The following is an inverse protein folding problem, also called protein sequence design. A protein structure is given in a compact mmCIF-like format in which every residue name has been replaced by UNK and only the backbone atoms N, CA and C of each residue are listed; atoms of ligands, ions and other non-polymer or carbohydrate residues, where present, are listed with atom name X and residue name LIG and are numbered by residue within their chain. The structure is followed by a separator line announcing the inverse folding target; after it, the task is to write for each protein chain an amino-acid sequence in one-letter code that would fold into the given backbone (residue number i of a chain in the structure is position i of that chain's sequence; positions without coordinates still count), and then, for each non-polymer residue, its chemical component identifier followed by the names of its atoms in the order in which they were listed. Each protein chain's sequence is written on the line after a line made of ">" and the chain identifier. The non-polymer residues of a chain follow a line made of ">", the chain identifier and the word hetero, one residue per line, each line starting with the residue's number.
data_IF_513269993176
#
_entry.id   IF_513269993176
#
_cell.length_a   1.000
_cell.length_b   1.000
_cell.length_c   1.000
_cell.angle_alpha   90.00
_cell.angle_beta   90.00
_cell.angle_gamma   90.00
#
_symmetry.space_group_name_H-M   'P 1'
#
loop_
_entity.id
_entity.type
_entity.pdbx_description
1 polymer ?
#
# COMPACT_ATOMS: atom_id res chain seq x y z
N UNK A 1 15.95 -25.57 3.93
CA UNK A 1 15.09 -24.45 3.76
C UNK A 1 16.22 -23.16 4.05
N UNK A 2 15.47 -22.40 2.82
CA UNK A 2 16.25 -21.10 3.00
C UNK A 2 16.37 -19.96 4.65
N UNK A 3 17.06 -19.59 4.95
CA UNK A 3 16.96 -18.47 6.40
C UNK A 3 15.66 -17.77 6.19
N UNK A 4 15.10 -17.60 7.24
CA UNK A 4 14.08 -16.53 7.30
C UNK A 4 13.90 -15.10 6.76
N UNK A 5 15.24 -15.19 6.85
CA UNK A 5 15.43 -13.10 6.46
C UNK A 5 15.35 -13.04 4.95
N UNK A 6 15.02 -13.67 3.73
CA UNK A 6 14.64 -13.19 2.91
C UNK A 6 13.82 -13.35 2.22
N UNK A 7 12.60 -12.78 2.96
CA UNK A 7 11.71 -13.01 2.47
C UNK A 7 11.02 -11.50 1.22
N UNK A 8 12.03 -10.48 1.97
CA UNK A 8 12.44 -9.46 0.99
C UNK A 8 13.62 -9.04 0.67
N UNK A 9 14.52 -9.91 -0.17
CA UNK A 9 15.77 -9.96 -0.26
C UNK A 9 16.63 -8.39 -0.97
N UNK A 10 15.46 -7.56 -1.49
CA UNK A 10 15.90 -6.12 -1.76
C UNK A 10 15.42 -5.16 -1.45
N UNK A 11 14.84 -5.35 0.05
CA UNK A 11 14.34 -4.34 0.59
C UNK A 11 14.77 -3.98 1.96
N UNK A 12 15.46 -2.45 2.13
CA UNK A 12 16.06 -2.05 2.99
C UNK A 12 14.38 -1.79 4.72
N UNK A 13 15.05 -1.47 5.64
CA UNK A 13 13.93 -0.91 6.42
C UNK A 13 13.31 0.29 5.89
N UNK A 14 13.78 1.01 5.72
CA UNK A 14 13.73 2.28 5.52
C UNK A 14 13.24 2.60 4.04
N UNK A 15 12.85 1.35 3.02
CA UNK A 15 12.11 1.64 1.81
C UNK A 15 10.40 1.23 2.57
N UNK A 16 10.36 0.37 3.99
CA UNK A 16 9.08 0.49 4.48
C UNK A 16 8.54 1.41 5.02
N UNK A 17 6.88 1.45 4.70
CA UNK A 17 6.34 3.43 4.53
C UNK A 17 4.69 2.43 5.98
N UNK A 18 5.37 2.54 6.71
CA UNK A 18 3.59 2.23 7.56
C UNK A 18 2.56 3.03 7.41
N UNK A 19 1.55 2.72 6.67
CA UNK A 19 0.21 3.66 6.64
C UNK A 19 -0.24 3.03 7.54
N UNK A 20 -0.97 1.83 7.66
CA UNK A 20 -1.90 1.66 9.22
C UNK A 20 -1.01 0.63 10.48
N UNK A 21 -0.91 1.20 11.94
CA UNK A 21 -0.94 0.71 12.85
C UNK A 21 -1.80 0.35 13.63
N UNK A 22 -1.76 -0.82 14.49
CA UNK A 22 -2.48 -1.61 15.40
C UNK A 22 -2.61 -0.95 16.32
N UNK A 23 -3.90 -1.10 17.64
CA UNK A 23 -4.25 -0.98 18.55
C UNK A 23 -4.66 -2.11 19.18
N UNK A 24 -3.79 -1.90 20.17
CA UNK A 24 -3.73 -3.62 21.05
C UNK A 24 -4.45 -3.73 22.45
N UNK A 25 -4.98 -4.19 23.23
CA UNK A 25 -5.26 -4.64 24.54
C UNK A 25 -4.03 -4.97 24.91
N UNK A 26 -4.88 -5.01 26.52
CA UNK A 26 -4.18 -5.55 27.07
C UNK A 26 -3.48 -6.89 27.46
N UNK A 27 -4.03 -7.49 26.65
CA UNK A 27 -4.01 -9.30 25.94
C UNK A 27 -3.46 -9.52 25.11
N UNK A 28 -2.98 -8.54 24.02
CA UNK A 28 -2.19 -8.67 23.06
C UNK A 28 -3.52 -8.90 21.77
N UNK A 29 -4.36 -8.61 21.76
CA UNK A 29 -5.77 -8.51 21.01
C UNK A 29 -5.89 -7.58 20.15
N UNK A 30 -5.49 -7.03 18.72
CA UNK A 30 -5.92 -6.41 18.37
C UNK A 30 -7.34 -5.79 18.10
N UNK A 31 -7.36 -4.51 18.50
CA UNK A 31 -9.29 -3.78 18.77
C UNK A 31 -9.32 -2.63 17.65
N UNK A 32 -8.50 -2.34 17.40
CA UNK A 32 -8.80 -0.96 16.40
C UNK A 32 -7.39 -1.12 15.21
N UNK A 33 -7.49 -0.13 14.46
CA UNK A 33 -6.07 0.71 13.84
C UNK A 33 -5.99 2.07 13.73
N UNK A 34 -4.76 2.48 13.32
CA UNK A 34 -4.61 3.86 13.29
C UNK A 34 -4.08 3.74 12.02
N UNK A 35 -4.69 4.87 11.29
CA UNK A 35 -4.55 5.73 9.66
C UNK A 35 -3.39 6.64 10.19
N UNK A 36 -1.85 6.18 9.78
CA UNK A 36 -1.11 7.09 10.11
C UNK A 36 -0.97 8.54 9.04
N UNK A 37 -1.61 8.64 8.03
CA UNK A 37 -1.41 9.70 6.91
C UNK A 37 -2.54 10.28 7.64
N UNK A 38 -4.00 10.13 8.42
CA UNK A 38 -5.12 11.05 8.49
C UNK A 38 -4.67 11.36 10.04
N UNK A 39 -4.08 10.27 10.93
CA UNK A 39 -4.04 10.54 12.66
C UNK A 39 -5.30 10.20 12.95
N UNK A 40 -6.10 9.19 12.49
CA UNK A 40 -7.58 8.61 12.93
C UNK A 40 -6.97 7.54 13.20
N UNK A 41 -8.14 7.27 14.48
CA UNK A 41 -8.15 5.88 14.62
C UNK A 41 -9.09 5.25 14.55
N UNK A 42 -9.80 3.81 14.64
CA UNK A 42 -10.91 3.34 14.10
C UNK A 42 -10.48 1.91 14.34
N UNK A 43 -12.18 1.56 15.16
CA UNK A 43 -12.80 0.51 16.05
C UNK A 43 -13.39 -0.07 14.71
N UNK A 44 -13.65 -1.76 14.79
CA UNK A 44 -14.96 -2.26 13.69
C UNK A 44 -15.57 -2.95 14.89
N UNK A 45 -16.98 -2.94 14.38
CA UNK A 45 -17.59 -3.79 14.70
C UNK A 45 -18.74 -3.59 14.03
N UNK A 46 -19.40 -5.27 13.42
CA UNK A 46 -20.13 -6.03 12.55
C UNK A 46 -19.75 -5.29 11.55
N UNK A 47 -18.60 -5.23 10.86
CA UNK A 47 -18.75 -4.20 9.53
C UNK A 47 -18.46 -2.91 9.06
N UNK A 48 -18.84 -2.38 10.14
CA UNK A 48 -19.06 -0.49 10.66
C UNK A 48 -17.57 -0.27 11.24
N UNK A 49 -17.26 1.10 10.05
CA UNK A 49 -16.00 1.61 11.20
C UNK A 49 -16.50 2.62 11.89
N UNK A 50 -16.03 2.60 12.63
CA UNK A 50 -16.51 3.93 13.82
C UNK A 50 -14.71 4.65 13.84
N UNK A 51 -14.62 5.88 14.58
CA UNK A 51 -13.83 6.50 14.77
C UNK A 51 -13.65 6.47 15.90
N UNK A 52 -12.36 6.50 16.79
CA UNK A 52 -12.33 6.92 18.16
C UNK A 52 -10.98 8.01 18.31
N UNK A 53 -10.83 8.34 19.49
CA UNK A 53 -9.68 8.84 19.82
C UNK A 53 -8.56 8.05 19.58
N UNK A 54 -7.44 8.57 19.33
CA UNK A 54 -6.26 7.89 18.92
C UNK A 54 -5.68 7.69 20.93
N UNK A 55 -5.46 6.51 21.19
CA UNK A 55 -4.64 6.15 22.60
C UNK A 55 -4.07 7.12 22.70
N UNK A 56 -3.72 7.07 23.84
CA UNK A 56 -2.77 8.32 24.54
C UNK A 56 -1.28 7.73 24.47
N UNK A 57 -1.02 6.29 24.50
CA UNK A 57 -0.20 5.53 24.42
C UNK A 57 1.03 5.35 23.39
N UNK A 58 -0.15 5.44 21.89
CA UNK A 58 -0.05 5.49 20.63
C UNK A 58 0.24 6.71 20.04
N UNK A 59 -0.06 7.87 20.49
CA UNK A 59 0.10 9.05 19.80
C UNK A 59 1.89 9.29 19.30
N UNK A 60 2.66 9.31 19.97
CA UNK A 60 4.16 9.09 20.41
C UNK A 60 4.57 8.55 18.88
N UNK A 61 3.90 6.93 18.71
CA UNK A 61 4.34 6.47 17.65
C UNK A 61 3.50 6.55 16.22
N UNK A 62 2.17 7.05 16.33
CA UNK A 62 1.93 7.56 15.19
C UNK A 62 2.57 8.61 14.63
N UNK A 63 3.06 9.96 15.46
CA UNK A 63 3.79 10.96 14.90
C UNK A 63 4.88 10.78 14.47
N UNK A 64 5.59 9.76 15.18
CA UNK A 64 7.09 9.53 14.96
C UNK A 64 6.55 8.46 13.23
N UNK A 65 6.32 7.93 13.07
CA UNK A 65 5.79 7.06 11.57
C UNK A 65 4.92 8.20 10.80
N UNK A 66 4.64 9.16 11.29
CA UNK A 66 4.03 9.94 10.11
C UNK A 66 5.08 10.86 9.59
N UNK A 67 6.13 10.79 10.98
CA UNK A 67 7.41 12.26 10.14
C UNK A 67 8.52 11.15 9.58
N UNK A 68 8.31 10.05 9.73
CA UNK A 68 9.00 9.15 8.57
C UNK A 68 8.44 9.14 7.66
N UNK A 69 7.39 9.02 7.15
CA UNK A 69 6.68 8.76 6.07
C UNK A 69 7.07 9.95 5.76
N UNK A 70 6.56 11.43 5.66
CA UNK A 70 6.94 12.64 5.26
C UNK A 70 8.57 13.07 4.84
N UNK A 71 9.22 12.33 5.45
CA UNK A 71 10.76 11.81 4.93
C UNK A 71 11.11 11.09 3.65
N UNK A 72 10.26 10.36 3.82
CA UNK A 72 10.25 9.06 2.71
C UNK A 72 9.34 9.88 1.54
N UNK A 73 8.45 10.80 1.72
CA UNK A 73 7.61 10.97 0.51
C UNK A 73 8.69 12.59 0.19
N UNK A 74 9.47 13.14 0.80
CA UNK A 74 10.04 14.43 0.41
C UNK A 74 11.57 13.57 -0.60
N UNK A 75 12.05 12.37 -0.38
CA UNK A 75 13.08 11.45 -1.03
C UNK A 75 12.37 11.50 -2.49
N UNK A 76 11.32 11.67 -3.09
CA UNK A 76 10.33 11.29 -3.68
C UNK A 76 10.65 12.60 -5.16
N UNK A 77 10.90 13.97 -4.75
CA UNK A 77 10.77 14.70 -5.88
C UNK A 77 11.39 15.33 -4.83
N UNK A 78 12.09 16.61 -6.12
CA UNK A 78 13.02 17.66 -5.74
C UNK A 78 12.15 18.78 -5.52
N UNK A 79 10.73 18.90 -5.52
CA UNK A 79 9.81 19.86 -5.06
C UNK A 79 9.68 19.50 -3.69
N UNK A 80 9.34 18.20 -3.33
CA UNK A 80 8.69 17.91 -1.59
C UNK A 80 10.10 17.88 -1.19
N UNK A 81 11.39 18.09 -1.62
CA UNK A 81 12.53 18.18 -0.92
C UNK A 81 12.44 19.38 -0.26
N UNK A 82 12.82 20.32 -1.14
CA UNK A 82 12.70 21.84 -0.71
C UNK A 82 11.61 22.18 -0.06
N UNK A 83 10.18 21.48 -0.04
CA UNK A 83 9.14 21.53 0.87
C UNK A 83 9.78 21.38 2.07
N UNK A 84 10.22 19.99 2.08
CA UNK A 84 10.05 19.40 3.56
C UNK A 84 11.87 19.85 4.22
N UNK A 85 12.63 20.69 3.42
CA UNK A 85 13.52 21.38 4.28
C UNK A 85 12.81 23.03 4.64
N UNK A 86 12.51 23.25 4.00
CA UNK A 86 11.65 24.28 4.09
C UNK A 86 10.46 24.73 5.25
N UNK A 87 10.70 23.83 5.86
CA UNK A 87 9.70 23.36 7.10
C UNK A 87 8.70 23.58 6.73
N UNK A 88 7.87 23.14 6.05
CA UNK A 88 6.49 23.08 5.25
C UNK A 88 5.69 21.81 5.74
N UNK A 89 4.65 21.61 6.29
CA UNK A 89 3.54 20.31 5.99
C UNK A 89 3.53 20.00 4.76
N UNK A 90 3.28 18.64 4.51
CA UNK A 90 2.99 17.89 3.66
C UNK A 90 1.05 18.41 3.79
N UNK A 91 0.59 18.41 3.08
CA UNK A 91 -1.32 18.07 2.34
C UNK A 91 -1.27 16.56 2.63
N UNK A 92 -2.60 15.81 2.44
CA UNK A 92 -2.63 14.80 2.59
C UNK A 92 -2.96 14.69 0.78
N UNK A 93 -3.14 14.93 0.10
CA UNK A 93 -2.85 14.98 -1.42
C UNK A 93 -1.71 14.99 -1.94
N UNK A 94 -0.50 15.53 -1.20
CA UNK A 94 0.94 15.68 -1.57
C UNK A 94 1.32 14.40 -0.87
N UNK A 95 1.17 14.20 0.20
CA UNK A 95 1.22 12.69 1.05
C UNK A 95 1.17 11.59 -0.13
N UNK A 96 0.19 11.93 -0.41
CA UNK A 96 -0.80 10.53 -1.23
C UNK A 96 0.35 10.31 -2.42
N UNK A 97 0.21 11.39 -3.13
CA UNK A 97 1.09 12.10 -4.22
C UNK A 97 2.51 11.39 -3.98
N UNK A 98 3.24 11.50 -3.21
CA UNK A 98 4.82 11.25 -3.37
C UNK A 98 4.95 9.72 -3.04
N UNK A 99 3.70 9.03 -1.89
CA UNK A 99 3.74 7.60 -1.90
C UNK A 99 3.20 6.52 -3.10
N UNK A 100 2.47 7.39 -4.49
CA UNK A 100 2.19 6.64 -5.33
C UNK A 100 3.78 6.50 -6.13
N UNK A 101 4.15 7.86 -6.15
CA UNK A 101 5.38 8.05 -6.65
C UNK A 101 6.19 6.83 -6.09
N UNK A 102 6.08 6.66 -4.97
CA UNK A 102 7.57 5.80 -4.70
C UNK A 102 7.25 4.25 -4.60
N UNK A 103 6.17 4.01 -4.82
CA UNK A 103 4.97 2.99 -4.72
C UNK A 103 5.32 2.29 -6.30
N UNK A 104 4.98 3.24 -7.31
CA UNK A 104 5.54 3.21 -8.91
C UNK A 104 6.89 3.10 -9.22
N UNK A 105 7.90 3.45 -8.49
CA UNK A 105 8.74 3.80 -8.69
C UNK A 105 9.54 2.42 -8.02
N UNK A 106 9.08 1.65 -7.04
CA UNK A 106 9.65 0.56 -6.53
C UNK A 106 10.68 0.88 -5.22
N UNK A 107 10.55 1.85 -4.85
CA UNK A 107 11.28 2.89 -3.82
C UNK A 107 11.28 3.15 -2.76
N UNK A 108 8.88 2.89 -2.37
CA UNK A 108 8.57 2.77 -1.29
C UNK A 108 7.57 1.61 -1.28
N UNK A 109 7.40 1.07 0.11
CA UNK A 109 6.42 -0.35 0.53
C UNK A 109 5.50 -0.24 1.29
N UNK A 110 4.04 0.70 0.87
CA UNK A 110 3.17 0.81 2.31
C UNK A 110 3.05 -0.74 2.87
N UNK A 111 2.83 -0.65 4.38
CA UNK A 111 3.01 -1.45 5.26
C UNK A 111 1.80 -1.07 6.12
N UNK A 112 0.43 -2.15 5.79
CA UNK A 112 -0.36 -2.17 6.77
C UNK A 112 -0.81 -3.57 7.36
N UNK A 113 -1.60 -3.07 8.36
CA UNK A 113 -1.84 -3.98 9.60
C UNK A 113 -3.61 -4.71 8.95
N UNK A 114 -4.29 -5.86 9.10
CA UNK A 114 -5.60 -5.97 9.80
C UNK A 114 -5.88 -7.13 9.57
N UNK A 115 -7.05 -7.70 10.04
CA UNK A 115 -7.32 -8.90 10.65
C UNK A 115 -8.58 -9.52 9.22
N UNK A 116 -8.13 -10.40 8.34
CA UNK A 116 -9.35 -10.57 7.33
C UNK A 116 -10.50 -11.12 7.79
N UNK A 117 -10.33 -12.06 8.87
CA UNK A 117 -11.39 -12.81 9.70
C UNK A 117 -12.21 -11.83 10.65
N UNK A 118 -12.08 -10.73 11.04
CA UNK A 118 -12.57 -9.73 11.75
C UNK A 118 -13.16 -8.43 10.78
N UNK A 119 -12.93 -8.42 9.87
CA UNK A 119 -12.78 -7.51 9.00
C UNK A 119 -11.70 -6.16 9.42
N UNK A 120 -11.26 -6.70 10.66
CA UNK A 120 -10.31 -5.16 10.78
C UNK A 120 -9.37 -4.61 9.59
N UNK A 121 -9.49 -3.52 9.29
CA UNK A 121 -8.55 -2.72 8.37
C UNK A 121 -9.24 -2.89 6.71
N UNK A 122 -9.80 -3.87 6.61
CA UNK A 122 -10.19 -4.22 5.39
C UNK A 122 -10.75 -3.59 4.02
N UNK A 123 -11.90 -2.35 4.69
CA UNK A 123 -11.94 -1.50 4.29
C UNK A 123 -10.78 -0.22 4.25
N UNK A 124 -10.24 -0.03 4.83
CA UNK A 124 -9.14 0.97 4.66
C UNK A 124 -7.49 0.47 3.72
N UNK A 125 -7.43 -0.76 3.44
CA UNK A 125 -7.09 -1.37 2.92
C UNK A 125 -7.45 -1.20 1.36
N UNK A 126 -8.63 -1.60 0.98
CA UNK A 126 -9.17 -0.85 0.36
C UNK A 126 -9.36 0.38 -0.35
N UNK A 127 -9.16 1.01 0.35
CA UNK A 127 -8.90 2.43 0.44
C UNK A 127 -7.57 2.76 -0.66
N UNK A 128 -6.49 2.16 0.46
CA UNK A 128 -5.02 2.71 0.21
C UNK A 128 -4.95 2.32 -0.94
N UNK A 129 -5.19 1.00 -1.53
CA UNK A 129 -5.11 -0.06 -2.76
C UNK A 129 -5.58 1.14 -4.34
N UNK A 130 -6.72 1.16 -3.60
CA UNK A 130 -7.38 3.26 -4.73
C UNK A 130 -6.28 3.78 -4.55
N UNK A 131 -5.66 4.74 -4.03
CA UNK A 131 -4.82 5.61 -3.31
C UNK A 131 -3.49 5.52 -4.26
N UNK A 132 -2.83 4.75 -3.33
CA UNK A 132 -1.44 4.34 -3.50
C UNK A 132 -1.26 3.65 -4.73
N UNK A 133 -1.70 2.50 -5.24
CA UNK A 133 -1.33 1.45 -6.07
C UNK A 133 -1.42 2.54 -7.37
N UNK A 134 -0.78 2.07 -8.67
CA UNK A 134 -1.40 3.08 -9.62
C UNK A 134 -1.90 1.35 -10.77
N UNK A 135 -2.75 2.11 -10.83
CA UNK A 135 -3.78 1.69 -12.11
C UNK A 135 -3.35 0.91 -13.78
N UNK A 136 -3.57 0.24 -14.14
CA UNK A 136 -3.40 -0.65 -15.38
C UNK A 136 -2.34 0.14 -16.50
N UNK A 137 -3.11 1.61 -16.26
CA UNK A 137 -2.63 2.71 -17.67
C UNK A 137 -1.48 3.52 -17.22
N UNK A 138 -0.85 3.15 -15.76
CA UNK A 138 0.05 3.84 -15.34
C UNK A 138 1.24 2.58 -15.21
N UNK A 139 1.09 1.12 -15.40
CA UNK A 139 2.07 0.43 -15.53
C UNK A 139 2.76 0.59 -16.70
N UNK A 140 3.70 -0.36 -16.90
CA UNK A 140 4.87 -0.71 -17.85
C UNK A 140 4.58 -2.20 -18.62
N UNK A 141 3.10 -2.50 -18.40
CA UNK A 141 2.42 -3.59 -19.23
C UNK A 141 1.91 -3.03 -20.67
N UNK A 142 2.46 -2.25 -21.44
CA UNK A 142 2.10 -2.49 -22.36
C UNK A 142 2.62 -2.97 -23.69
N UNK A 143 3.39 -4.21 -23.46
CA UNK A 143 3.95 -5.46 -24.27
C UNK A 143 3.16 -6.36 -24.66
N UNK A 144 2.93 -6.78 -25.45
CA UNK A 144 2.27 -8.08 -26.26
C UNK A 144 3.43 -8.99 -26.88
N UNK A 145 3.37 -10.35 -26.94
CA UNK A 145 4.09 -11.10 -28.11
C UNK A 145 2.98 -12.16 -28.54
N UNK A 146 2.77 -11.71 -29.90
CA UNK A 146 2.08 -12.59 -30.95
C UNK A 146 2.51 -13.84 -31.42
N UNK A 147 1.86 -14.70 -31.96
CA UNK A 147 1.95 -15.87 -32.02
C UNK A 147 2.99 -16.27 -33.41
N UNK A 148 3.32 -14.99 -34.11
CA UNK A 148 4.48 -15.35 -35.06
C UNK A 148 5.92 -14.66 -34.03
N UNK A 149 5.71 -14.16 -32.54
CA UNK A 149 6.65 -13.65 -31.83
C UNK A 149 7.31 -11.77 -32.44
N UNK A 150 6.29 -11.39 -33.14
CA UNK A 150 6.24 -9.97 -33.15
C UNK A 150 5.87 -9.75 -31.95
N UNK A 151 6.37 -8.55 -31.17
CA UNK A 151 6.02 -7.57 -29.82
C UNK A 151 5.65 -6.58 -30.63
N UNK A 152 4.11 -6.53 -29.85
CA UNK A 152 2.79 -5.34 -30.23
C UNK A 152 2.85 -4.33 -28.54
N UNK A 153 2.82 -3.37 -28.83
CA UNK A 153 2.89 -2.26 -27.87
C UNK A 153 1.09 -1.69 -28.23
N UNK A 154 0.71 -2.02 -26.84
CA UNK A 154 -0.64 -1.57 -26.86
C UNK A 154 -1.31 -0.33 -25.56
N UNK A 155 -2.28 0.54 -26.10
CA UNK A 155 -2.39 1.24 -25.12
C UNK A 155 -3.78 0.83 -24.30
N UNK A 156 -3.45 0.91 -22.75
CA UNK A 156 -4.45 0.57 -21.54
C UNK A 156 -5.24 1.81 -21.50
N UNK A 157 -6.51 1.33 -22.12
CA UNK A 157 -7.96 2.32 -21.86
C UNK A 157 -9.36 1.67 -21.86
N UNK A 158 -10.19 2.35 -20.81
CA UNK A 158 -11.61 1.61 -20.77
C UNK A 158 -12.02 1.39 -21.90
N UNK A 159 -11.98 1.99 -23.41
CA UNK A 159 -12.68 1.53 -24.55
C UNK A 159 -11.24 0.79 -25.18
N UNK A 160 -10.48 0.48 -25.20
CA UNK A 160 -9.73 -0.33 -25.54
C UNK A 160 -10.17 -2.02 -25.59
N UNK A 161 -9.02 -2.81 -26.45
CA UNK A 161 -9.24 -4.38 -26.58
C UNK A 161 -9.17 -4.94 -24.98
N UNK A 162 -10.02 -5.38 -24.81
CA UNK A 162 -9.93 -6.45 -23.37
C UNK A 162 -8.48 -7.72 -23.57
N UNK A 163 -7.88 -7.22 -22.51
CA UNK A 163 -6.73 -7.60 -22.59
C UNK A 163 -5.97 -8.49 -20.71
N UNK A 164 -5.56 -9.99 -21.13
CA UNK A 164 -5.43 -10.64 -19.74
C UNK A 164 -4.00 -10.96 -20.17
N UNK A 165 -3.28 -11.22 -18.75
CA UNK A 165 -2.40 -11.65 -18.68
C UNK A 165 -2.49 -12.42 -17.51
N UNK A 166 -1.99 -13.88 -17.48
CA UNK A 166 -2.21 -15.41 -16.86
C UNK A 166 -0.72 -15.51 -16.30
N UNK A 167 -0.85 -14.72 -15.02
CA UNK A 167 -0.02 -14.41 -14.21
C UNK A 167 0.78 -15.34 -13.10
N UNK A 168 -0.43 -16.67 -13.06
CA UNK A 168 -0.03 -18.38 -12.33
C UNK A 168 -1.54 -19.05 -12.85
N UNK A 169 -1.35 -20.11 -12.91
CA UNK A 169 -1.90 -21.67 -13.37
C UNK A 169 -1.84 -22.40 -11.98
N UNK A 170 -3.17 -22.57 -11.28
CA UNK A 170 -3.43 -23.89 -10.29
C UNK A 170 -3.86 -25.06 -10.88
N UNK A 171 -3.36 -25.90 -10.33
CA UNK A 171 -3.85 -27.38 -10.70
C UNK A 171 -4.23 -28.03 -9.09
N UNK A 172 -5.68 -28.17 -8.95
CA UNK A 172 -6.05 -28.69 -8.17
C UNK A 172 -6.53 -30.61 -8.38
N UNK A 173 -6.14 -30.88 -7.31
CA UNK A 173 -5.99 -32.27 -7.08
C UNK A 173 -7.27 -33.24 -7.95
N UNK A 174 -8.45 -32.07 -7.99
CA UNK A 174 -9.64 -32.82 -9.09
C UNK A 174 -9.51 -32.57 -10.77
N UNK A 175 -8.48 -31.93 -10.87
CA UNK A 175 -7.75 -32.12 -12.62
C UNK A 175 -9.09 -31.08 -13.27
N UNK A 176 -9.38 -29.98 -12.19
CA UNK A 176 -10.60 -28.66 -13.18
C UNK A 176 -9.54 -27.72 -12.71
N UNK A 177 -9.35 -27.25 -13.63
CA UNK A 177 -8.65 -25.62 -13.94
C UNK A 177 -9.14 -24.56 -13.89
N UNK A 178 -9.59 -23.68 -12.51
CA UNK A 178 -10.16 -22.83 -12.62
C UNK A 178 -9.74 -21.45 -13.12
N UNK A 179 -10.18 -21.05 -14.19
CA UNK A 179 -9.62 -19.81 -14.86
C UNK A 179 -10.00 -18.69 -14.28
#
# INVERSE_FOLDING_TARGET
>A
RPPRSTLFPYTSSSDLAPVVVPIWDENKKVTGIIDVLNKRAYEMQNLKRTEIEIPADKVSVVTEFNDALKESVAETSEEFMDKFFGGEDFTYAEMIQGLRQGVRELSLFPVMCGSAINCLGSLMLMDDIVELLPNPAEGNYHKATKADGETEEFVVSPGGVPTAYVFKTISDQIGRAHV
#
